data_IF_029758221609
#
_entry.id   IF_029758221609
#
_cell.length_a   1.000
_cell.length_b   1.000
_cell.length_c   1.000
_cell.angle_alpha   90.00
_cell.angle_beta   90.00
_cell.angle_gamma   90.00
#
_symmetry.space_group_name_H-M   'P 1'
#
loop_
_entity.id
_entity.type
_entity.pdbx_description
1 polymer ?
#
# COMPACT_ATOMS: atom_id res chain seq x y z
N UNK A 1 14.80 22.78 46.54
CA UNK A 1 13.37 22.48 45.87
C UNK A 1 13.40 23.10 44.19
N UNK A 2 14.91 23.03 44.07
CA UNK A 2 15.15 23.23 42.62
C UNK A 2 15.45 22.60 41.19
N UNK A 3 15.48 21.09 41.42
CA UNK A 3 15.98 19.97 40.36
C UNK A 3 14.51 19.54 39.84
N UNK A 4 13.22 20.08 40.01
CA UNK A 4 12.26 19.62 39.47
C UNK A 4 12.34 20.67 37.83
N UNK A 5 12.53 21.93 37.96
CA UNK A 5 12.02 22.57 36.67
C UNK A 5 13.00 22.63 35.81
N UNK A 6 14.37 22.41 36.15
CA UNK A 6 14.91 21.81 34.20
C UNK A 6 15.17 20.78 33.63
N UNK A 7 14.21 19.74 34.57
CA UNK A 7 14.36 18.26 33.43
C UNK A 7 13.02 18.65 32.57
N UNK A 8 12.03 19.18 33.23
CA UNK A 8 10.91 19.67 31.88
C UNK A 8 11.31 20.53 31.30
N UNK A 9 11.55 21.58 31.22
CA UNK A 9 12.25 22.76 30.58
C UNK A 9 13.40 22.23 29.39
N UNK A 10 14.20 20.92 29.44
CA UNK A 10 15.10 20.69 28.59
C UNK A 10 14.14 19.53 28.18
N UNK A 11 13.43 18.78 28.64
CA UNK A 11 12.59 17.58 27.73
C UNK A 11 11.61 19.03 26.82
N UNK A 12 11.51 20.14 27.12
CA UNK A 12 10.56 20.71 25.94
C UNK A 12 11.26 21.36 24.86
N UNK A 13 12.36 21.53 25.15
CA UNK A 13 13.59 21.90 24.31
C UNK A 13 13.78 20.73 23.59
N UNK A 14 13.75 20.15 23.94
CA UNK A 14 14.62 18.72 22.99
C UNK A 14 13.57 18.63 21.67
N UNK A 15 12.08 18.94 22.32
CA UNK A 15 10.87 18.80 21.32
C UNK A 15 10.83 19.42 20.37
N UNK A 16 10.97 21.05 20.97
CA UNK A 16 10.72 21.71 20.08
C UNK A 16 12.01 21.88 18.52
N UNK A 17 13.06 21.27 19.15
CA UNK A 17 14.39 21.55 18.02
C UNK A 17 13.81 20.29 17.11
N UNK A 18 13.08 18.95 17.42
CA UNK A 18 12.89 17.81 17.01
C UNK A 18 11.55 18.48 15.78
N UNK A 19 10.44 19.35 16.36
CA UNK A 19 9.51 19.60 15.74
C UNK A 19 9.67 20.66 14.45
N UNK A 20 10.86 21.71 15.10
CA UNK A 20 11.22 22.54 14.30
C UNK A 20 12.33 21.84 13.01
N UNK A 21 13.01 20.85 13.17
CA UNK A 21 13.84 19.84 11.90
C UNK A 21 12.57 18.86 11.46
N UNK A 22 11.26 18.91 12.21
CA UNK A 22 10.91 18.09 11.31
C UNK A 22 10.06 18.79 10.19
N UNK A 23 9.68 20.03 10.64
CA UNK A 23 9.05 20.81 9.80
C UNK A 23 9.84 21.25 8.34
N UNK A 24 11.28 21.80 8.21
CA UNK A 24 11.80 21.99 7.80
C UNK A 24 12.29 20.71 6.57
N UNK A 25 12.51 19.56 7.20
CA UNK A 25 13.11 18.78 6.42
C UNK A 25 11.95 18.09 5.51
N UNK A 26 10.54 18.32 6.07
CA UNK A 26 9.26 18.54 5.25
C UNK A 26 9.41 19.24 4.22
N UNK A 27 9.30 20.45 4.04
CA UNK A 27 9.41 21.69 3.36
C UNK A 27 10.64 21.54 2.36
N UNK A 28 12.38 21.35 2.87
CA UNK A 28 13.05 21.76 1.98
C UNK A 28 13.94 20.33 1.85
N UNK A 29 13.79 19.28 2.63
CA UNK A 29 14.69 17.87 2.63
C UNK A 29 16.58 18.02 3.38
N UNK A 30 16.88 17.19 3.52
CA UNK A 30 18.32 17.16 3.97
C UNK A 30 19.35 18.05 4.16
N UNK A 31 19.35 18.61 2.58
CA UNK A 31 20.74 19.30 1.87
C UNK A 31 20.12 20.81 1.92
N UNK A 32 18.67 21.02 1.90
CA UNK A 32 18.85 22.45 1.69
C UNK A 32 18.41 22.67 3.10
N UNK A 33 17.89 22.02 3.99
CA UNK A 33 17.82 22.75 5.79
C UNK A 33 19.47 22.78 6.41
N UNK A 34 19.39 23.98 7.27
CA UNK A 34 20.54 24.24 8.25
C UNK A 34 20.23 24.24 9.88
N UNK A 35 21.21 24.00 10.19
CA UNK A 35 21.10 23.89 12.11
C UNK A 35 20.97 25.67 12.27
N UNK A 36 20.77 26.87 11.38
CA UNK A 36 20.33 28.10 11.86
C UNK A 36 19.21 28.57 11.42
N UNK A 37 18.65 27.75 10.70
CA UNK A 37 16.85 27.31 9.94
C UNK A 37 16.19 26.71 11.52
N UNK A 38 16.86 25.79 11.58
CA UNK A 38 16.06 24.85 13.14
C UNK A 38 15.99 25.70 14.50
N UNK A 39 17.21 26.70 14.25
CA UNK A 39 17.40 26.79 15.87
C UNK A 39 16.83 28.20 15.92
N UNK A 40 16.36 29.03 14.79
CA UNK A 40 15.45 30.10 14.58
C UNK A 40 14.02 29.53 14.48
N UNK A 41 13.78 28.74 13.96
CA UNK A 41 12.30 28.10 14.33
C UNK A 41 11.79 27.36 15.46
N UNK A 42 12.97 27.04 16.12
CA UNK A 42 12.81 26.49 17.64
C UNK A 42 12.44 27.23 18.86
N UNK A 43 13.66 28.65 18.30
CA UNK A 43 13.78 29.91 19.35
C UNK A 43 14.72 29.07 20.28
N UNK A 44 15.52 28.79 20.28
CA UNK A 44 16.84 28.08 20.63
C UNK A 44 18.03 28.93 20.19
N UNK A 45 19.22 28.80 20.96
CA UNK A 45 20.24 28.72 20.54
C UNK A 45 21.39 27.26 19.77
N UNK A 46 21.95 27.59 19.26
CA UNK A 46 22.96 26.11 18.53
C UNK A 46 23.30 25.90 19.76
N UNK A 47 23.74 26.25 20.63
CA UNK A 47 24.73 25.70 22.31
C UNK A 47 23.44 24.78 22.21
N UNK A 48 22.14 24.64 22.50
CA UNK A 48 20.84 23.86 22.90
C UNK A 48 21.01 22.66 21.58
N UNK A 49 21.27 22.68 20.59
CA UNK A 49 20.93 22.17 19.80
C UNK A 49 22.19 21.03 19.46
N UNK A 50 23.74 21.38 19.81
CA UNK A 50 24.58 20.85 20.24
C UNK A 50 24.49 19.94 21.29
N UNK A 51 23.63 20.86 22.31
CA UNK A 51 23.60 19.94 23.79
C UNK A 51 23.16 18.73 23.46
N UNK A 52 21.99 18.56 22.98
CA UNK A 52 21.27 17.92 22.87
C UNK A 52 21.18 16.65 21.76
N UNK A 53 21.99 17.30 20.69
CA UNK A 53 22.30 16.38 19.50
C UNK A 53 23.82 16.02 19.05
N UNK A 54 24.41 17.13 19.49
CA UNK A 54 25.92 17.27 19.27
C UNK A 54 26.17 17.62 17.85
N UNK A 55 25.11 17.01 16.54
CA UNK A 55 25.06 17.35 14.89
C UNK A 55 23.97 17.16 14.60
N UNK A 56 23.58 18.09 12.92
CA UNK A 56 22.77 18.23 12.07
C UNK A 56 22.46 16.47 11.85
N UNK A 57 23.43 15.36 11.74
CA UNK A 57 23.21 14.33 11.34
C UNK A 57 22.22 13.60 12.50
N UNK A 58 22.82 13.69 13.57
CA UNK A 58 22.20 13.28 15.26
C UNK A 58 20.84 13.73 14.93
N UNK A 59 20.71 15.02 15.15
CA UNK A 59 19.47 15.74 15.15
C UNK A 59 18.03 14.69 14.19
N UNK A 60 18.79 14.78 13.37
CA UNK A 60 18.21 14.44 12.03
C UNK A 60 17.61 12.84 11.80
N UNK A 61 18.99 12.20 12.50
CA UNK A 61 18.54 10.60 12.85
C UNK A 61 17.43 10.45 14.00
N UNK A 62 17.60 11.15 15.08
CA UNK A 62 16.49 11.29 16.08
C UNK A 62 15.29 11.90 15.81
N UNK A 63 15.20 12.90 14.89
CA UNK A 63 13.63 13.25 14.15
C UNK A 63 13.26 12.00 13.60
N UNK A 64 13.88 11.03 12.38
CA UNK A 64 12.91 10.39 11.60
C UNK A 64 13.03 9.43 12.76
N UNK A 65 13.69 8.59 13.24
CA UNK A 65 13.79 7.52 14.53
C UNK A 65 12.42 8.09 15.39
N UNK A 66 12.33 9.20 16.14
CA UNK A 66 10.88 8.97 16.34
C UNK A 66 9.84 9.12 15.96
N UNK A 67 9.55 9.09 14.44
CA UNK A 67 8.41 8.74 14.06
C UNK A 67 8.52 7.59 12.99
N UNK A 68 9.86 7.23 12.47
CA UNK A 68 9.38 5.81 11.94
C UNK A 68 9.71 4.47 13.13
N UNK A 69 10.27 4.64 14.25
CA UNK A 69 10.03 3.61 14.59
C UNK A 69 9.16 2.86 15.09
N UNK A 70 8.27 3.83 15.99
CA UNK A 70 6.62 3.72 16.10
C UNK A 70 6.11 3.52 15.00
N UNK A 71 5.98 3.76 13.96
CA UNK A 71 5.51 3.17 12.84
C UNK A 71 5.81 1.86 12.51
N UNK A 72 7.38 1.38 12.50
CA UNK A 72 7.14 0.53 12.09
C UNK A 72 7.28 -0.84 12.66
N UNK A 73 7.39 -0.64 14.76
CA UNK A 73 6.84 -1.54 15.43
C UNK A 73 5.50 -1.50 15.37
N UNK A 74 4.23 -0.43 14.93
CA UNK A 74 2.77 -1.02 15.07
C UNK A 74 2.88 -1.53 13.78
N UNK A 75 3.79 -1.56 12.36
CA UNK A 75 3.79 -2.34 11.60
C UNK A 75 4.17 -4.01 11.68
N UNK A 76 5.27 -3.99 12.41
CA UNK A 76 5.91 -5.59 12.56
C UNK A 76 4.35 -6.07 13.36
N UNK A 77 3.80 -5.38 14.34
CA UNK A 77 2.91 -5.46 15.29
C UNK A 77 1.70 -6.41 14.01
N UNK A 78 1.28 -5.27 13.57
CA UNK A 78 -0.04 -5.88 12.57
C UNK A 78 0.49 -7.38 11.64
N UNK A 79 1.48 -7.27 11.15
CA UNK A 79 1.81 -8.48 9.90
C UNK A 79 1.90 -9.61 10.68
N UNK A 80 2.47 -9.76 12.43
CA UNK A 80 2.61 -10.58 13.36
C UNK A 80 1.39 -11.20 13.37
N UNK A 81 0.42 -10.39 13.90
CA UNK A 81 -1.01 -10.68 13.89
C UNK A 81 -2.08 -11.29 12.88
N UNK A 82 -1.85 -11.07 11.29
CA UNK A 82 -2.17 -11.57 9.93
C UNK A 82 -1.00 -12.65 10.50
N UNK A 83 -0.08 -13.15 10.34
CA UNK A 83 0.36 -14.23 10.21
C UNK A 83 0.14 -15.40 11.42
N UNK A 84 -0.22 -14.99 12.46
CA UNK A 84 -0.81 -15.79 13.22
C UNK A 84 -2.30 -15.98 13.35
N UNK A 85 -3.23 -15.42 12.37
CA UNK A 85 -4.49 -15.94 12.42
C UNK A 85 -4.31 -16.35 10.66
N UNK A 86 -3.94 -16.32 10.09
CA UNK A 86 -3.78 -16.41 8.57
C UNK A 86 -3.09 -17.87 8.23
N UNK A 87 -1.84 -17.82 8.30
CA UNK A 87 -0.94 -18.99 8.07
C UNK A 87 -0.80 -18.51 6.67
N UNK A 88 -0.36 -19.89 6.26
CA UNK A 88 -0.34 -20.13 4.90
C UNK A 88 -1.89 -19.22 3.51
N UNK A 89 -2.70 -18.88 4.05
CA UNK A 89 -3.70 -17.80 4.25
C UNK A 89 -3.62 -16.44 3.77
N UNK A 90 -2.64 -16.19 4.49
CA UNK A 90 -1.80 -15.13 3.95
C UNK A 90 -1.62 -14.67 2.55
N UNK A 91 -2.53 -13.45 2.26
CA UNK A 91 -2.29 -12.53 0.85
C UNK A 91 -1.47 -11.44 1.05
N UNK A 92 -1.51 -10.93 -0.51
CA UNK A 92 -0.55 -9.30 -0.37
C UNK A 92 -1.28 -8.44 -0.33
N UNK A 93 -2.41 -8.80 -0.06
CA UNK A 93 -3.96 -7.27 0.04
C UNK A 93 -3.43 -7.29 2.04
N UNK A 94 -3.17 -8.71 2.69
CA UNK A 94 -2.77 -8.37 4.19
C UNK A 94 -1.64 -7.52 4.66
N UNK A 95 -0.57 -8.41 4.06
CA UNK A 95 0.76 -7.66 3.68
C UNK A 95 0.92 -6.02 3.52
N UNK A 96 -0.32 -5.97 2.43
CA UNK A 96 0.24 -4.03 2.11
C UNK A 96 -0.83 -3.41 3.42
N UNK A 97 -1.83 -4.13 4.03
CA UNK A 97 -2.81 -3.80 5.05
C UNK A 97 -1.76 -3.08 6.18
N UNK A 98 -0.84 -4.36 6.77
CA UNK A 98 0.04 -4.37 7.48
C UNK A 98 1.09 -3.04 7.80
N UNK A 99 1.33 -3.06 6.17
CA UNK A 99 2.41 -1.68 5.76
C UNK A 99 1.33 -0.41 6.31
N UNK A 100 0.44 0.02 5.74
CA UNK A 100 -0.50 1.12 5.54
C UNK A 100 -1.73 1.33 6.29
N UNK A 101 -2.03 0.47 6.96
CA UNK A 101 -3.07 0.58 8.42
C UNK A 101 -2.06 1.49 9.32
N UNK A 102 -1.09 0.94 9.59
CA UNK A 102 -0.70 1.94 10.83
C UNK A 102 -0.37 3.21 10.61
N UNK A 103 0.54 3.63 9.47
CA UNK A 103 0.74 4.81 8.27
C UNK A 103 -0.57 5.90 8.89
N UNK A 104 -1.23 5.22 8.30
CA UNK A 104 -2.84 5.43 8.12
C UNK A 104 -3.68 6.07 9.98
N UNK A 105 -3.65 5.16 10.65
CA UNK A 105 -3.82 5.60 12.41
C UNK A 105 -3.16 6.64 12.99
N UNK A 106 -1.50 6.58 12.61
CA UNK A 106 -0.66 7.78 12.68
C UNK A 106 -1.02 9.12 12.21
N UNK A 107 -1.40 8.98 11.36
CA UNK A 107 -1.52 9.94 10.23
C UNK A 107 -3.16 10.62 11.16
N UNK A 108 -3.60 10.47 11.93
CA UNK A 108 -4.98 10.72 12.50
C UNK A 108 -5.33 11.08 13.88
N UNK A 109 -4.13 10.69 14.51
CA UNK A 109 -3.79 11.10 15.37
C UNK A 109 -2.56 12.55 15.56
N UNK A 110 -3.12 13.55 16.25
CA UNK A 110 -2.73 14.89 16.02
C UNK A 110 -1.73 15.16 17.19
N UNK A 111 -1.38 14.02 18.20
CA UNK A 111 -0.47 13.99 19.02
C UNK A 111 1.10 13.29 18.76
N UNK A 112 0.91 12.77 17.42
CA UNK A 112 1.44 12.17 16.76
C UNK A 112 1.69 12.70 15.66
N UNK A 113 1.72 14.00 15.22
CA UNK A 113 1.72 14.68 14.23
C UNK A 113 0.82 14.93 12.65
N UNK A 114 -0.47 14.06 13.23
CA UNK A 114 -1.64 14.24 11.73
C UNK A 114 -1.10 13.89 10.62
N UNK A 115 -2.22 15.14 9.79
CA UNK A 115 -1.30 14.88 8.14
C UNK A 115 -0.11 14.81 7.81
N UNK A 116 0.90 15.87 9.00
CA UNK A 116 2.01 16.05 8.61
C UNK A 116 2.57 15.07 8.51
N UNK A 117 2.49 13.93 9.29
CA UNK A 117 2.96 12.71 9.15
C UNK A 117 3.34 11.83 7.83
N UNK A 118 2.28 12.05 7.17
CA UNK A 118 2.38 11.40 5.80
C UNK A 118 3.29 11.94 4.94
N UNK A 119 3.76 13.00 4.99
CA UNK A 119 4.37 13.83 4.19
C UNK A 119 5.91 13.93 4.62
N UNK A 120 5.89 13.65 5.59
CA UNK A 120 7.33 13.16 6.17
C UNK A 120 7.96 11.87 5.83
N UNK A 121 6.78 10.69 5.80
CA UNK A 121 7.08 9.61 5.51
C UNK A 121 7.41 9.42 3.85
N UNK A 122 6.31 10.18 3.00
CA UNK A 122 6.81 10.29 1.81
C UNK A 122 8.35 11.22 1.61
N UNK A 123 8.39 12.09 2.28
CA UNK A 123 10.00 12.86 1.96
C UNK A 123 10.79 12.14 2.07
N UNK A 124 10.96 10.95 3.76
CA UNK A 124 12.26 10.61 3.81
C UNK A 124 12.53 9.68 3.05
N UNK A 125 11.33 8.73 2.05
CA UNK A 125 11.92 7.91 1.11
C UNK A 125 12.08 8.66 -0.29
N UNK A 126 11.81 9.33 -0.28
CA UNK A 126 12.06 10.69 -1.77
C UNK A 126 13.06 11.08 -1.93
N UNK A 127 13.88 11.48 -0.18
CA UNK A 127 14.71 12.62 -0.10
C UNK A 127 16.51 12.20 -0.97
N UNK A 128 16.91 12.95 -2.07
CA UNK A 128 18.18 12.68 -2.52
C UNK A 128 19.29 12.18 -2.05
N UNK A 129 19.49 12.45 -0.68
CA UNK A 129 20.53 12.44 0.24
C UNK A 129 20.57 10.65 0.26
N UNK A 130 22.01 10.58 -0.31
CA UNK A 130 22.59 9.48 0.34
C UNK A 130 22.48 9.16 2.20
N UNK A 131 22.94 10.19 2.88
CA UNK A 131 22.54 10.61 4.38
C UNK A 131 21.31 9.31 4.73
N UNK A 132 20.34 9.84 3.90
CA UNK A 132 18.97 9.72 4.70
C UNK A 132 18.65 8.07 3.99
N UNK A 133 18.98 8.00 2.98
CA UNK A 133 18.84 6.26 2.05
C UNK A 133 20.19 5.59 2.88
N UNK A 134 21.09 5.73 3.31
CA UNK A 134 21.95 4.73 4.29
C UNK A 134 21.31 4.32 6.00
N UNK A 135 21.11 5.73 6.08
CA UNK A 135 19.82 5.79 7.64
C UNK A 135 18.95 4.80 7.20
N UNK A 136 18.25 4.85 6.37
CA UNK A 136 17.20 4.26 6.18
C UNK A 136 17.04 2.75 6.43
N UNK A 137 18.64 2.32 4.99
CA UNK A 137 18.52 1.11 4.94
C UNK A 137 19.13 0.52 6.15
N UNK A 138 20.01 1.43 6.79
CA UNK A 138 20.81 0.16 7.76
C UNK A 138 19.88 0.16 9.26
N UNK A 139 19.26 1.45 9.34
CA UNK A 139 18.21 1.00 10.71
C UNK A 139 17.07 0.29 10.29
N UNK A 140 17.04 0.18 9.35
CA UNK A 140 15.27 -0.64 9.05
C UNK A 140 15.15 -1.76 8.00
N UNK A 141 16.53 -2.21 8.07
CA UNK A 141 16.98 -3.35 6.99
C UNK A 141 16.05 -4.62 7.75
N UNK A 142 15.98 -5.06 9.02
CA UNK A 142 15.06 -6.02 9.28
C UNK A 142 13.74 -5.66 9.01
N UNK A 143 13.16 -4.45 8.91
CA UNK A 143 11.80 -4.60 8.97
C UNK A 143 11.15 -4.80 7.39
N UNK A 144 12.24 -4.26 6.78
CA UNK A 144 12.43 -4.23 5.21
C UNK A 144 12.14 -6.27 4.27
N UNK A 145 13.46 -6.80 5.36
CA UNK A 145 13.36 -8.05 5.02
C UNK A 145 11.80 -8.96 5.42
N UNK A 146 11.58 -8.50 6.69
CA UNK A 146 10.35 -9.06 7.16
C UNK A 146 8.91 -9.09 6.22
N UNK A 147 9.10 -7.76 6.01
CA UNK A 147 7.59 -7.62 4.47
C UNK A 147 8.33 -8.45 3.13
N UNK A 148 9.00 -8.27 3.12
CA UNK A 148 9.81 -9.01 1.44
C UNK A 148 9.49 -10.73 1.78
N UNK A 149 9.85 -11.09 2.96
CA UNK A 149 9.37 -12.46 2.95
C UNK A 149 8.11 -13.04 3.41
N UNK A 150 7.36 -11.83 3.78
CA UNK A 150 5.63 -11.48 3.81
C UNK A 150 5.08 -12.01 2.37
N UNK A 151 5.25 -11.18 1.61
CA UNK A 151 5.44 -10.82 -0.02
C UNK A 151 5.53 -12.04 -0.49
N UNK A 152 6.85 -13.29 -0.58
CA UNK A 152 7.05 -13.77 -1.10
C UNK A 152 6.73 -14.93 -0.87
N UNK A 153 5.73 -15.28 0.58
CA UNK A 153 5.05 -16.66 0.77
C UNK A 153 3.46 -16.01 0.26
N UNK A 154 3.45 -14.38 0.12
CA UNK A 154 1.57 -14.46 -0.39
C UNK A 154 2.04 -14.42 -2.07
N UNK A 155 2.87 -14.64 -2.97
CA UNK A 155 2.86 -14.40 -3.89
C UNK A 155 4.07 -15.43 -4.40
N UNK A 156 3.90 -16.76 -3.82
CA UNK A 156 4.98 -17.76 -4.54
C UNK A 156 5.62 -18.09 -6.04
N UNK A 157 4.70 -17.54 -6.99
CA UNK A 157 4.62 -17.39 -8.49
C UNK A 157 5.75 -16.52 -8.96
N UNK A 158 6.03 -15.19 -8.08
CA UNK A 158 6.43 -14.82 -8.46
C UNK A 158 8.05 -14.79 -8.39
N UNK A 159 9.31 -14.59 -8.99
CA UNK A 159 10.61 -14.55 -8.90
C UNK A 159 11.13 -13.37 -7.88
N UNK A 160 11.82 -14.13 -7.02
CA UNK A 160 12.63 -13.05 -6.38
C UNK A 160 12.87 -11.76 -6.73
N UNK A 161 13.70 -11.73 -8.08
CA UNK A 161 14.02 -10.46 -8.60
C UNK A 161 12.98 -9.39 -8.89
N UNK A 162 11.78 -10.06 -9.64
CA UNK A 162 10.34 -9.44 -10.12
C UNK A 162 9.86 -9.02 -9.19
N UNK A 163 9.34 -9.92 -7.83
CA UNK A 163 9.05 -8.92 -6.93
C UNK A 163 9.66 -8.19 -6.04
N UNK A 164 11.13 -7.94 -5.76
CA UNK A 164 11.93 -6.66 -5.81
C UNK A 164 11.29 -5.18 -6.33
N UNK A 165 11.53 -5.88 -8.04
CA UNK A 165 11.39 -4.46 -8.58
C UNK A 165 9.80 -3.71 -8.51
N UNK A 166 8.69 -4.80 -8.56
CA UNK A 166 7.92 -4.28 -8.33
C UNK A 166 7.25 -3.70 -7.17
N UNK A 167 8.00 -4.46 -6.16
CA UNK A 167 7.69 -3.60 -4.66
C UNK A 167 8.63 -2.03 -4.50
N UNK A 168 9.83 -2.04 -5.11
CA UNK A 168 10.38 -0.97 -5.35
C UNK A 168 9.77 0.43 -6.02
N UNK A 169 9.03 -0.21 -7.78
CA UNK A 169 8.57 1.12 -8.17
C UNK A 169 6.66 1.70 -7.56
N UNK A 170 6.12 0.57 -6.60
CA UNK A 170 5.13 0.45 -6.17
C UNK A 170 5.66 1.45 -4.35
N UNK A 171 6.48 0.78 -3.66
CA UNK A 171 6.93 2.17 -2.95
C UNK A 171 7.35 3.94 -3.47
N UNK A 172 7.75 3.54 -4.84
CA UNK A 172 8.35 4.92 -5.30
C UNK A 172 7.18 5.86 -5.86
N UNK A 173 6.20 4.63 -6.24
CA UNK A 173 4.98 5.40 -6.54
C UNK A 173 4.17 6.48 -5.22
N UNK A 174 3.94 5.56 -4.38
CA UNK A 174 3.37 5.92 -2.85
C UNK A 174 4.32 6.87 -2.38
N UNK A 175 5.64 6.71 -2.63
CA UNK A 175 6.38 8.04 -1.95
C UNK A 175 6.20 9.21 -2.59
N UNK A 176 6.31 9.57 -3.89
CA UNK A 176 6.11 10.35 -4.68
C UNK A 176 5.06 11.12 -4.36
N UNK A 177 3.59 9.75 -4.39
CA UNK A 177 1.95 11.19 -3.88
C UNK A 177 1.85 11.35 -2.47
N UNK A 178 2.96 10.70 -2.00
CA UNK A 178 2.97 11.61 0.03
C UNK A 178 4.13 12.90 -0.36
N UNK A 179 4.91 12.28 -0.67
CA UNK A 179 5.66 13.95 -0.56
C UNK A 179 5.29 15.38 -1.29
N UNK A 180 4.47 14.81 -2.14
CA UNK A 180 4.17 16.06 -3.59
C UNK A 180 3.27 16.77 -2.70
N UNK A 181 3.66 17.90 -2.58
CA UNK A 181 3.12 19.34 -2.14
C UNK A 181 1.37 19.21 -3.11
N UNK A 182 2.02 19.55 -4.35
CA UNK A 182 1.25 19.62 -5.75
C UNK A 182 -0.16 18.55 -5.76
N UNK A 183 0.22 17.56 -4.90
CA UNK A 183 -0.69 15.97 -5.36
C UNK A 183 -1.95 16.17 -5.42
N UNK A 184 -2.42 17.48 -5.05
CA UNK A 184 -4.01 17.63 -4.14
C UNK A 184 -4.21 18.58 -5.26
N UNK A 185 -3.91 19.34 -5.99
CA UNK A 185 -3.70 19.90 -7.11
C UNK A 185 -3.92 19.57 -8.52
N UNK A 186 -2.60 18.82 -8.76
CA UNK A 186 -2.93 17.92 -9.82
C UNK A 186 -4.37 16.59 -9.58
N UNK A 187 -4.63 16.26 -8.82
CA UNK A 187 -5.64 15.37 -8.74
C UNK A 187 -6.79 16.05 -9.01
N UNK A 188 -6.93 17.13 -8.58
CA UNK A 188 -8.26 18.42 -8.40
C UNK A 188 -8.00 18.63 -10.33
N UNK A 189 -6.87 18.72 -10.86
CA UNK A 189 -6.90 19.02 -12.36
C UNK A 189 -7.51 18.04 -13.16
N UNK A 190 -6.62 16.78 -13.02
CA UNK A 190 -7.24 15.41 -14.09
C UNK A 190 -8.66 15.33 -13.59
N UNK A 191 -9.03 15.39 -12.05
CA UNK A 191 -10.27 14.85 -11.93
C UNK A 191 -11.54 15.77 -12.17
N UNK A 192 -11.26 16.82 -13.12
CA UNK A 192 -12.60 18.04 -13.30
C UNK A 192 -12.61 18.52 -11.56
N UNK A 193 -11.91 18.59 -11.53
CA UNK A 193 -12.61 19.39 -9.50
C UNK A 193 -12.71 18.36 -8.57
N UNK A 194 -12.42 16.97 -8.66
CA UNK A 194 -12.56 16.15 -7.59
C UNK A 194 -11.64 16.19 -6.66
N UNK A 195 -11.67 16.39 -5.94
CA UNK A 195 -11.15 16.11 -4.39
C UNK A 195 -10.68 14.66 -3.71
N UNK A 196 -9.91 14.40 -3.20
CA UNK A 196 -9.28 12.76 -2.04
C UNK A 196 -9.36 12.80 -0.98
N UNK A 197 -9.46 12.31 -0.07
CA UNK A 197 -8.99 12.69 1.56
C UNK A 197 -8.17 11.46 1.47
N UNK A 198 -7.31 11.61 2.43
CA UNK A 198 -5.91 10.73 2.56
C UNK A 198 -6.50 9.21 2.63
N UNK A 199 -7.82 8.73 3.28
CA UNK A 199 -8.12 7.29 2.78
C UNK A 199 -8.54 6.63 1.95
N UNK A 200 -9.13 7.85 0.74
CA UNK A 200 -9.05 7.23 -0.68
C UNK A 200 -8.28 7.42 -1.55
N UNK A 201 -7.15 8.56 -1.17
CA UNK A 201 -5.97 8.24 -1.55
C UNK A 201 -5.26 7.30 -1.82
N UNK A 202 -5.04 6.81 -0.11
CA UNK A 202 -4.70 5.66 -0.05
C UNK A 202 -4.96 4.42 -0.08
N UNK A 203 -6.36 4.17 -0.22
CA UNK A 203 -7.00 2.81 -1.08
C UNK A 203 -7.33 2.73 -2.57
N UNK A 204 -6.91 3.92 -3.09
CA UNK A 204 -6.81 3.32 -4.73
C UNK A 204 -5.17 3.01 -4.65
N UNK A 205 -4.17 3.83 -3.84
CA UNK A 205 -2.63 3.63 -4.00
C UNK A 205 -2.69 2.06 -3.90
N UNK A 206 -3.49 1.68 -2.94
CA UNK A 206 -3.23 0.12 -2.84
C UNK A 206 -3.74 -1.28 -3.65
N UNK A 207 -4.95 -0.44 -3.96
CA UNK A 207 -5.48 -1.23 -5.13
C UNK A 207 -4.68 -1.22 -6.48
N UNK A 208 -3.97 -0.08 -6.82
CA UNK A 208 -2.86 -0.10 -7.67
C UNK A 208 -1.75 -1.17 -7.45
N UNK A 209 -1.61 -0.94 -6.50
CA UNK A 209 -0.19 -2.09 -5.50
C UNK A 209 -0.58 -3.57 -6.17
N UNK A 210 -1.75 -3.62 -5.46
CA UNK A 210 -1.64 -5.12 -5.62
C UNK A 210 -2.45 -5.82 -7.20
N UNK A 211 -2.57 -4.92 -7.65
CA UNK A 211 -2.91 -4.76 -9.67
C UNK A 211 -1.39 -5.29 -9.90
N UNK A 212 -0.68 -4.33 -9.17
CA UNK A 212 1.19 -4.64 -10.37
C UNK A 212 1.48 -5.81 -9.57
N UNK A 213 1.29 -5.69 -8.37
CA UNK A 213 1.58 -7.35 -7.63
C UNK A 213 1.43 -8.52 -8.14
N UNK A 214 -0.28 -8.34 -8.58
CA UNK A 214 -0.58 -9.27 -9.23
C UNK A 214 -0.46 -10.09 -10.97
N UNK A 215 0.02 -8.47 -11.64
CA UNK A 215 0.61 -8.76 -12.89
C UNK A 215 0.32 -9.81 -13.38
N UNK A 216 0.44 -10.54 -14.53
CA UNK A 216 1.40 -11.43 -15.59
C UNK A 216 2.47 -11.12 -15.05
N UNK A 217 3.83 -12.11 -14.99
CA UNK A 217 5.46 -11.58 -16.13
C UNK A 217 5.16 -11.03 -16.79
N UNK A 218 6.27 -10.32 -17.32
CA UNK A 218 6.21 -9.17 -18.61
C UNK A 218 6.50 -10.83 -19.90
N UNK A 219 5.51 -10.20 -20.66
CA UNK A 219 5.55 -11.20 -22.41
C UNK A 219 6.98 -10.37 -22.64
N UNK A 220 7.91 -12.10 -23.07
CA UNK A 220 8.86 -11.55 -24.17
C UNK A 220 9.07 -10.67 -25.25
N UNK A 221 8.30 -10.78 -25.91
CA UNK A 221 7.80 -10.31 -26.92
C UNK A 221 7.20 -8.71 -26.55
N UNK A 222 6.60 -8.61 -25.79
CA UNK A 222 6.29 -6.80 -25.20
C UNK A 222 7.53 -6.45 -24.91
N UNK A 223 8.65 -6.96 -24.08
CA UNK A 223 10.07 -6.39 -23.58
C UNK A 223 10.87 -6.16 -24.92
N UNK A 224 10.42 -7.15 -25.87
CA UNK A 224 11.40 -6.96 -27.44
C UNK A 224 10.60 -5.65 -27.83
N UNK A 225 9.32 -5.44 -28.20
CA UNK A 225 8.87 -4.42 -28.26
C UNK A 225 9.49 -2.97 -28.27
N UNK A 226 9.36 -3.05 -26.62
CA UNK A 226 9.92 -1.56 -25.81
C UNK A 226 11.64 -1.71 -26.38
N UNK A 227 12.08 -2.80 -26.48
CA UNK A 227 13.68 -2.76 -26.49
C UNK A 227 14.04 -2.31 -28.15
N UNK A 228 13.22 -2.33 -29.08
CA UNK A 228 13.09 -2.09 -30.52
C UNK A 228 12.69 -0.24 -30.70
N UNK A 229 11.75 -0.35 -29.92
CA UNK A 229 11.35 1.45 -29.90
C UNK A 229 12.49 1.96 -29.32
N UNK A 230 12.92 1.67 -28.21
CA UNK A 230 14.58 2.53 -27.66
C UNK A 230 15.71 2.32 -28.62
N UNK A 231 15.82 1.06 -28.96
CA UNK A 231 16.88 1.03 -29.90
C UNK A 231 16.70 1.69 -31.02
N UNK A 232 15.83 2.15 -31.92
CA UNK A 232 15.75 2.64 -33.10
C UNK A 232 14.94 4.27 -32.78
N UNK A 233 15.79 5.16 -32.17
CA UNK A 233 15.57 6.32 -31.98
C UNK A 233 15.16 7.39 -33.24
N UNK A 234 15.10 6.74 -34.32
CA UNK A 234 14.26 7.92 -35.27
C UNK A 234 12.57 7.20 -36.10
N UNK A 235 13.48 6.35 -36.04
CA UNK A 235 11.62 5.59 -37.15
C UNK A 235 11.00 4.37 -36.56
N UNK A 236 11.51 4.19 -35.03
CA UNK A 236 10.49 2.98 -34.61
C UNK A 236 9.01 3.21 -34.14
N UNK A 237 8.68 4.66 -34.17
CA UNK A 237 6.87 4.91 -33.84
C UNK A 237 5.97 4.71 -35.19
N UNK A 238 6.20 4.61 -36.45
CA UNK A 238 5.84 4.59 -37.59
C UNK A 238 6.15 3.21 -38.09
N UNK A 239 6.85 2.32 -37.45
CA UNK A 239 7.34 0.53 -37.81
C UNK A 239 6.08 0.19 -36.64
N UNK A 240 5.54 0.40 -35.51
CA UNK A 240 5.23 -0.26 -34.44
C UNK A 240 3.31 0.12 -34.76
N UNK A 241 2.96 1.23 -35.61
CA UNK A 241 1.84 1.81 -35.63
C UNK A 241 1.71 0.80 -36.63
N UNK A 242 2.27 0.47 -37.97
CA UNK A 242 2.28 -0.33 -39.17
C UNK A 242 2.27 -1.92 -38.39
N UNK A 243 2.86 -2.43 -37.34
CA UNK A 243 3.15 -3.86 -37.06
C UNK A 243 1.32 -3.97 -36.17
N UNK A 244 0.97 -3.63 -35.45
CA UNK A 244 -0.44 -3.39 -34.96
C UNK A 244 -1.07 -3.33 -36.05
N UNK A 245 -1.23 -2.43 -37.06
CA UNK A 245 -2.09 -2.61 -38.14
C UNK A 245 -1.94 -4.08 -38.77
N UNK A 246 -1.30 -4.69 -39.12
CA UNK A 246 -1.01 -5.82 -39.66
C UNK A 246 -1.62 -7.31 -39.07
N UNK A 247 -1.01 -6.67 -37.38
CA UNK A 247 -2.04 -7.72 -37.01
C UNK A 247 -3.68 -7.82 -36.86
N UNK A 248 -4.18 -6.48 -36.75
CA UNK A 248 -5.59 -6.76 -36.45
C UNK A 248 -6.35 -6.86 -37.70
N UNK A 249 -5.41 -6.75 -39.17
CA UNK A 249 -5.75 -7.21 -40.42
C UNK A 249 -5.67 -8.47 -40.49
N UNK A 250 -4.37 -9.69 -40.30
CA UNK A 250 -4.70 -11.24 -40.04
C UNK A 250 -5.52 -11.66 -39.54
N UNK A 251 -6.16 -10.90 -38.31
CA UNK A 251 -6.95 -11.64 -37.31
C UNK A 251 -8.87 -11.57 -38.47
N UNK A 252 -8.92 -11.38 -39.11
CA UNK A 252 -9.97 -10.74 -39.95
C UNK A 252 -10.36 -12.04 -40.89
N UNK A 253 -9.07 -12.80 -41.68
CA UNK A 253 -9.53 -13.07 -42.92
C UNK A 253 -9.31 -14.74 -42.22
N UNK A 254 -10.83 -14.94 -41.65
CA UNK A 254 -10.86 -16.74 -41.78
C UNK A 254 -11.33 -16.88 -42.98
N UNK A 255 -10.54 -18.42 -43.34
CA UNK A 255 -10.93 -18.92 -44.51
C UNK A 255 -12.46 -19.40 -44.95
N UNK A 256 -12.77 -19.15 -46.06
CA UNK A 256 -14.44 -19.26 -46.16
C UNK A 256 -14.03 -20.56 -46.95
N UNK A 257 -15.30 -21.75 -45.73
CA UNK A 257 -15.18 -22.95 -46.49
C UNK A 257 -16.01 -22.89 -47.77
N UNK A 258 -15.40 -23.77 -48.63
CA UNK A 258 -16.17 -23.86 -49.98
C UNK A 258 -16.82 -24.74 -49.81
N UNK A 259 -18.49 -24.79 -49.85
CA UNK A 259 -19.30 -25.49 -50.46
C UNK A 259 -18.87 -26.17 -51.81
N UNK A 260 -18.90 -27.92 -51.43
CA UNK A 260 -19.31 -28.57 -52.51
C UNK A 260 -20.49 -29.54 -52.64
N UNK A 261 -21.60 -29.40 -53.05
CA UNK A 261 -22.93 -29.70 -53.10
C UNK A 261 -22.57 -31.84 -53.36
N UNK A 262 -23.36 -32.69 -52.84
CA UNK A 262 -23.85 -33.60 -53.31
C UNK A 262 -25.16 -33.68 -52.37
N UNK A 263 -26.20 -34.05 -53.77
CA UNK A 263 -27.52 -34.01 -54.11
C UNK A 263 -27.69 -35.96 -52.55
N UNK A 264 -29.20 -35.43 -51.70
CA UNK A 264 -29.38 -37.37 -50.94
C UNK A 264 -29.68 -38.49 -51.48
N UNK A 265 -30.14 -39.29 -51.47
CA UNK A 265 -30.76 -40.26 -51.68
C UNK A 265 -32.00 -40.59 -49.89
N UNK A 266 -33.31 -40.07 -50.59
CA UNK A 266 -34.23 -40.78 -49.03
C UNK A 266 -35.04 -42.11 -49.95
N UNK A 267 -35.83 -42.99 -48.98
CA UNK A 267 -35.80 -43.76 -47.68
C UNK A 267 -36.02 -44.73 -47.25
N UNK A 268 -35.92 -45.60 -46.06
CA UNK A 268 -37.06 -46.24 -45.55
C UNK A 268 -36.31 -46.53 -44.53
N UNK A 269 -37.65 -46.51 -43.38
CA UNK A 269 -38.64 -47.51 -43.25
C UNK A 269 -38.49 -48.20 -41.93
N UNK A 270 -39.54 -47.61 -41.09
CA UNK A 270 -39.91 -48.77 -39.91
C UNK A 270 -39.49 -48.71 -38.84
N UNK A 271 -39.93 -48.20 -38.05
CA UNK A 271 -41.21 -48.70 -37.03
C UNK A 271 -40.38 -49.64 -35.56
N UNK A 272 -41.21 -48.97 -34.61
CA UNK A 272 -41.64 -49.62 -33.33
C UNK A 272 -40.92 -49.36 -32.13
N UNK A 273 -41.59 -48.62 -31.06
CA UNK A 273 -42.09 -48.94 -30.29
C UNK A 273 -41.99 -48.65 -28.86
N UNK A 274 -42.89 -47.89 -28.15
CA UNK A 274 -43.29 -47.81 -27.00
C UNK A 274 -42.46 -47.21 -25.56
N UNK A 275 -42.75 -46.82 -25.09
CA UNK A 275 -43.77 -46.48 -23.96
C UNK A 275 -42.66 -46.07 -22.64
N UNK A 276 -43.45 -44.48 -22.42
CA UNK A 276 -44.24 -44.53 -20.95
C UNK A 276 -43.36 -44.10 -19.76
N UNK A 277 -43.09 -43.51 -18.85
CA UNK A 277 -43.88 -42.65 -18.34
C UNK A 277 -43.80 -41.71 -17.38
N UNK A 278 -43.90 -40.32 -16.63
CA UNK A 278 -43.88 -39.83 -15.91
C UNK A 278 -44.87 -39.51 -14.95
N UNK A 279 -45.23 -38.88 -13.88
CA UNK A 279 -44.37 -39.03 -12.64
C UNK A 279 -45.56 -39.55 -11.63
N UNK A 280 -45.52 -39.73 -10.15
CA UNK A 280 -45.63 -38.37 -9.26
C UNK A 280 -45.16 -38.57 -8.24
N UNK A 281 -45.44 -37.03 -6.84
CA UNK A 281 -45.85 -36.91 -5.80
C UNK A 281 -44.81 -36.77 -4.76
N UNK A 282 -44.83 -35.91 -4.43
CA UNK A 282 -45.55 -34.83 -2.92
C UNK A 282 -45.81 -35.86 -2.11
N UNK A 283 -44.90 -34.88 -0.84
CA UNK A 283 -45.81 -34.37 0.81
C UNK A 283 -44.44 -34.02 1.34
N UNK A 284 -45.24 -33.38 1.82
CA UNK A 284 -45.29 -32.31 2.90
C UNK A 284 -46.01 -33.50 4.38
N UNK A 285 -45.15 -32.67 5.70
CA UNK A 285 -45.15 -32.40 7.09
C UNK A 285 -43.83 -32.07 7.68
N UNK A 286 -44.31 -30.78 8.27
CA UNK A 286 -44.97 -30.31 9.03
C UNK A 286 -44.79 -30.94 10.40
N UNK A 287 -44.74 -29.99 11.51
CA UNK A 287 -44.56 -29.66 13.33
C UNK A 287 -43.40 -30.51 13.94
N UNK A 288 -42.85 -30.02 14.78
CA UNK A 288 -44.02 -28.90 16.37
C UNK A 288 -42.57 -28.78 17.23
N UNK A 289 -43.12 -27.32 17.44
CA UNK A 289 -42.43 -27.03 18.87
C UNK A 289 -43.27 -27.60 19.82
N UNK A 290 -43.02 -27.82 20.94
CA UNK A 290 -42.90 -26.47 21.95
C UNK A 290 -41.68 -26.53 22.76
N UNK A 291 -41.33 -25.11 23.87
CA UNK A 291 -42.17 -23.67 24.16
C UNK A 291 -41.38 -24.22 25.58
N UNK A 292 -41.49 -23.12 26.61
CA UNK A 292 -41.44 -22.44 27.99
C UNK A 292 -39.95 -22.78 28.69
N UNK A 293 -39.68 -21.87 28.97
CA UNK A 293 -40.16 -20.82 30.06
C UNK A 293 -39.30 -20.01 30.91
N UNK A 294 -38.69 -18.86 30.86
CA UNK A 294 -39.19 -17.84 31.87
C UNK A 294 -38.05 -18.34 32.97
N UNK A 295 -37.76 -16.91 33.40
CA UNK A 295 -37.62 -16.74 35.26
C UNK A 295 -36.35 -15.83 34.87
N UNK A 296 -35.98 -14.73 34.93
CA UNK A 296 -35.96 -13.91 36.31
C UNK A 296 -34.96 -13.98 36.75
N UNK A 297 -34.53 -12.45 37.51
CA UNK A 297 -33.48 -12.48 38.33
C UNK A 297 -32.26 -11.63 38.15
N UNK A 298 -32.09 -10.18 37.86
CA UNK A 298 -31.82 -8.96 39.19
C UNK A 298 -30.91 -9.35 40.24
N UNK A 299 -30.28 -8.35 39.73
CA UNK A 299 -29.80 -7.14 41.30
C UNK A 299 -28.45 -6.63 40.90
N UNK A 300 -28.20 -5.83 40.64
CA UNK A 300 -27.21 -4.43 40.92
C UNK A 300 -26.11 -5.19 42.25
N UNK A 301 -24.85 -4.76 41.96
CA UNK A 301 -23.98 -4.43 42.79
C UNK A 301 -22.66 -3.20 42.30
N UNK A 302 -22.82 -2.07 42.58
CA UNK A 302 -22.12 -0.89 42.73
C UNK A 302 -20.97 -0.82 43.73
N UNK A 303 -20.17 0.13 43.29
CA UNK A 303 -19.02 0.92 44.54
C UNK A 303 -17.39 0.19 43.72
N UNK A 304 -17.01 1.29 43.19
CA UNK A 304 -16.40 2.36 43.90
C UNK A 304 -14.98 2.51 44.05
N UNK A 305 -14.08 3.05 43.39
CA UNK A 305 -13.62 4.02 44.15
C UNK A 305 -11.35 3.56 44.66
N UNK A 306 -11.17 3.86 44.22
CA UNK A 306 -9.48 4.64 44.96
C UNK A 306 -8.17 4.07 44.12
N UNK A 307 -7.79 5.41 43.80
CA UNK A 307 -6.69 5.48 43.60
C UNK A 307 -5.16 4.87 44.45
N UNK A 308 -4.11 4.69 43.09
CA UNK A 308 -2.82 5.24 43.39
C UNK A 308 -2.17 5.60 42.17
#
# INVERSE_FOLDING_TARGET
>A
MAVRNTSRATGDTKTRILDAAETLFVEFGYEAMSLRQITSRAEVNLAAVNYHFGSKEALIHAMLSRRLDRLNEARLQLLDRFDALLGERLTCEHVLGAMFIPALRLSRDPLVGGRAFLRLLGRAYTDPSSFIRDFLNAHYASVAERFFAAFQRALPHLPREELGWRLHFAIGALSGVLAGADTDRLISEFSQGKSMNDLQLIARLASLMVSALKAPLPDSAQLAMFAAVLGDAGDGVEAMACSTAAAATATTSAPALKAEGSTPPAPSGDASTTSSAAPPGSAAREAERPGGGVASGSTLHRAASGAM
#
